data_IF_844936111305
#
_entry.id   IF_844936111305
#
_cell.length_a   1.000
_cell.length_b   1.000
_cell.length_c   1.000
_cell.angle_alpha   90.00
_cell.angle_beta   90.00
_cell.angle_gamma   90.00
#
_symmetry.space_group_name_H-M   'P 1'
#
loop_
_entity.id
_entity.type
_entity.pdbx_description
1 polymer ?
#
# COMPACT_ATOMS: atom_id res chain seq x y z
N UNK A 1 -1.98 -29.28 -11.90
CA UNK A 1 -0.80 -28.83 -10.87
C UNK A 1 -0.69 -28.95 -9.72
N UNK A 2 0.23 -29.82 -9.20
CA UNK A 2 0.38 -29.47 -7.33
C UNK A 2 -0.17 -28.62 -6.63
N UNK A 3 -1.00 -29.18 -5.85
CA UNK A 3 -1.27 -28.02 -4.90
C UNK A 3 -0.60 -26.89 -4.11
N UNK A 4 0.67 -27.85 -3.58
CA UNK A 4 1.73 -26.96 -3.43
C UNK A 4 2.48 -25.97 -4.15
N UNK A 5 2.31 -26.11 -5.32
CA UNK A 5 2.83 -24.73 -6.34
C UNK A 5 1.90 -23.73 -6.49
N UNK A 6 0.54 -23.94 -6.21
CA UNK A 6 -0.22 -22.67 -6.46
C UNK A 6 -0.21 -21.85 -4.47
N UNK A 7 -0.22 -23.15 -3.90
CA UNK A 7 0.40 -21.87 -2.61
C UNK A 7 1.49 -20.94 -2.10
N UNK A 8 2.54 -21.58 -2.84
CA UNK A 8 3.48 -21.12 -3.15
C UNK A 8 3.66 -19.64 -4.01
N UNK A 9 2.87 -19.58 -4.95
CA UNK A 9 2.47 -18.74 -5.97
C UNK A 9 2.24 -17.39 -5.37
N UNK A 10 0.60 -17.88 -4.49
CA UNK A 10 0.08 -16.71 -3.51
C UNK A 10 0.77 -16.22 -2.87
N UNK A 11 1.45 -17.27 -1.93
CA UNK A 11 2.79 -16.64 -0.91
C UNK A 11 3.65 -15.42 -1.43
N UNK A 12 4.29 -16.01 -2.94
CA UNK A 12 4.77 -14.97 -3.92
C UNK A 12 4.39 -13.76 -4.26
N UNK A 13 3.04 -13.56 -4.62
CA UNK A 13 2.12 -12.70 -5.09
C UNK A 13 1.78 -11.47 -4.11
N UNK A 14 1.50 -12.02 -2.60
CA UNK A 14 1.33 -11.67 -1.33
C UNK A 14 2.53 -10.76 -0.52
N UNK A 15 3.67 -11.53 -0.38
CA UNK A 15 4.72 -10.81 -0.09
C UNK A 15 5.53 -9.60 -1.12
N UNK A 16 5.12 -9.64 -2.76
CA UNK A 16 5.18 -8.66 -3.24
C UNK A 16 4.55 -7.45 -3.51
N UNK A 17 3.05 -7.81 -3.13
CA UNK A 17 2.39 -6.64 -2.66
C UNK A 17 2.49 -5.73 -1.75
N UNK A 18 3.01 -6.33 -0.24
CA UNK A 18 3.05 -5.75 0.56
C UNK A 18 4.51 -4.96 0.24
N UNK A 19 5.44 -5.58 -0.59
CA UNK A 19 6.45 -4.99 -1.12
C UNK A 19 6.41 -3.39 -1.63
N UNK A 20 5.46 -3.60 -2.56
CA UNK A 20 4.92 -2.48 -3.14
C UNK A 20 3.93 -1.62 -2.65
N UNK A 21 3.55 -1.85 -1.63
CA UNK A 21 2.47 -1.09 -0.23
C UNK A 21 3.08 -0.49 0.07
N UNK A 22 4.36 -0.54 0.88
CA UNK A 22 5.24 -0.10 1.92
C UNK A 22 6.53 0.32 0.81
N UNK A 23 6.87 0.47 -0.37
CA UNK A 23 7.43 1.16 -0.99
C UNK A 23 6.97 2.27 -1.80
N UNK A 24 5.17 2.20 -2.23
CA UNK A 24 4.63 3.48 -2.26
C UNK A 24 4.15 4.21 -1.63
N UNK A 25 3.89 3.90 0.09
CA UNK A 25 3.78 5.10 0.79
C UNK A 25 4.87 5.62 1.23
N UNK A 26 6.38 5.05 1.53
CA UNK A 26 7.64 5.74 1.38
C UNK A 26 7.89 6.42 0.66
N UNK A 27 7.55 6.32 -0.80
CA UNK A 27 7.15 7.45 -2.12
C UNK A 27 6.48 8.28 -1.62
N UNK A 28 5.54 7.94 -1.52
CA UNK A 28 4.59 9.11 -1.01
C UNK A 28 5.19 10.02 0.03
N UNK A 29 5.73 9.62 1.11
CA UNK A 29 6.20 10.34 2.69
C UNK A 29 7.58 11.63 2.08
N UNK A 30 8.27 10.71 0.82
CA UNK A 30 9.39 11.37 0.40
C UNK A 30 8.93 12.54 -0.71
N UNK A 31 7.69 12.42 -1.06
CA UNK A 31 7.17 13.83 -2.44
C UNK A 31 6.28 14.79 -1.44
N UNK A 32 5.67 14.52 -0.23
CA UNK A 32 5.49 15.42 0.82
C UNK A 32 5.69 15.53 1.61
N UNK A 33 6.48 17.07 1.58
CA UNK A 33 7.44 18.07 2.82
C UNK A 33 6.06 17.27 4.25
N UNK A 34 5.04 17.17 4.03
CA UNK A 34 4.61 17.24 5.28
C UNK A 34 4.48 15.80 5.84
N UNK A 35 4.77 15.81 7.20
CA UNK A 35 4.31 15.07 8.43
C UNK A 35 3.15 14.64 9.34
N UNK A 36 2.45 14.08 7.81
CA UNK A 36 1.11 14.11 7.99
C UNK A 36 0.61 13.09 9.78
N UNK A 37 1.86 12.48 9.63
CA UNK A 37 2.08 11.22 11.14
C UNK A 37 1.44 12.33 12.59
N UNK A 38 2.44 13.17 12.25
CA UNK A 38 2.79 14.27 13.52
C UNK A 38 1.46 14.74 13.29
N UNK A 39 0.91 15.39 12.19
CA UNK A 39 -0.29 16.08 11.76
C UNK A 39 -1.39 15.15 12.34
N UNK A 40 -1.86 14.34 12.21
CA UNK A 40 -2.75 13.09 12.74
C UNK A 40 -2.71 13.11 13.98
N UNK A 41 -1.72 12.81 14.62
CA UNK A 41 -1.47 13.09 16.13
C UNK A 41 -2.17 14.43 16.91
N UNK A 42 -1.78 15.78 16.41
CA UNK A 42 -2.26 16.67 16.71
C UNK A 42 -4.07 16.88 16.37
N UNK A 43 -4.49 16.35 15.88
CA UNK A 43 -6.19 15.93 15.58
C UNK A 43 -6.49 16.68 14.52
N UNK A 44 -5.48 16.48 13.82
CA UNK A 44 -6.01 17.45 11.81
C UNK A 44 -6.39 16.26 11.48
N UNK A 45 -7.82 15.73 11.59
CA UNK A 45 -8.80 15.18 10.40
C UNK A 45 -8.17 15.46 9.26
N UNK A 46 -7.90 16.57 8.36
CA UNK A 46 -7.85 16.02 7.04
C UNK A 46 -6.15 15.47 6.33
N UNK A 47 -5.46 15.85 7.20
CA UNK A 47 -4.50 14.25 7.06
C UNK A 47 -4.99 13.31 7.39
N UNK A 48 -5.46 13.26 8.00
CA UNK A 48 -6.07 11.72 8.49
C UNK A 48 -6.80 11.05 7.21
N UNK A 49 -7.88 11.81 6.84
CA UNK A 49 -8.65 11.74 5.88
C UNK A 49 -7.67 11.49 4.40
N UNK A 50 -6.54 12.27 3.91
CA UNK A 50 -5.48 11.99 3.53
C UNK A 50 -4.74 11.22 3.10
N UNK A 51 -4.52 10.45 4.39
CA UNK A 51 -3.34 9.53 4.82
C UNK A 51 -4.22 7.99 4.34
N UNK A 52 -5.76 8.25 4.54
CA UNK A 52 -6.82 6.96 4.25
C UNK A 52 -6.94 6.84 2.86
N UNK A 53 -6.76 8.07 1.78
CA UNK A 53 -7.48 8.02 0.74
C UNK A 53 -6.10 7.39 0.41
N UNK A 54 -5.20 7.87 -0.03
CA UNK A 54 -3.55 7.07 -0.01
C UNK A 54 -3.24 5.75 -0.27
N UNK A 55 -3.22 5.22 0.99
CA UNK A 55 -4.20 3.42 1.50
C UNK A 55 -4.53 2.96 0.22
N UNK A 56 -5.74 3.60 0.42
CA UNK A 56 -6.81 2.98 -0.29
C UNK A 56 -6.20 3.04 -2.12
N UNK A 57 -6.14 4.18 -2.16
CA UNK A 57 -5.54 4.43 -3.78
C UNK A 57 -4.15 3.19 -3.97
N UNK A 58 -3.39 3.33 -2.96
CA UNK A 58 -2.54 2.48 -3.38
C UNK A 58 -2.92 1.17 -3.13
N UNK A 59 -3.51 0.36 -2.70
CA UNK A 59 -4.15 -1.27 -2.57
C UNK A 59 -5.09 -1.19 -3.78
N UNK A 60 -5.19 -0.02 -4.45
CA UNK A 60 -6.15 -0.45 -5.51
C UNK A 60 -5.63 -0.47 -6.87
N UNK A 61 -4.78 0.25 -6.80
CA UNK A 61 -3.51 0.22 -8.16
C UNK A 61 -2.49 -1.41 -7.66
N UNK A 62 -2.35 -1.79 -6.67
CA UNK A 62 -1.92 -3.03 -6.06
C UNK A 62 -2.61 -3.86 -7.28
N UNK A 63 -3.61 -3.99 -6.64
CA UNK A 63 -4.57 -4.89 -6.96
C UNK A 63 -4.89 -5.41 -8.59
N UNK A 64 -4.87 -3.89 -9.18
CA UNK A 64 -5.08 -3.70 -10.56
C UNK A 64 -3.85 -4.31 -10.91
N UNK A 65 -2.61 -4.05 -10.60
CA UNK A 65 -1.04 -4.94 -11.25
C UNK A 65 -1.17 -6.67 -11.18
N UNK A 66 -1.49 -6.94 -9.87
CA UNK A 66 -1.40 -7.95 -9.67
C UNK A 66 -2.62 -9.32 -10.36
N UNK A 67 -3.81 -8.49 -10.67
CA UNK A 67 -4.54 -9.23 -11.16
C UNK A 67 -4.85 -8.65 -12.69
N UNK A 68 -3.99 -7.92 -13.12
CA UNK A 68 -3.65 -7.82 -14.61
C UNK A 68 -3.17 -9.28 -15.37
N UNK A 69 -4.12 -9.88 -15.99
CA UNK A 69 -3.31 -10.90 -16.92
C UNK A 69 -1.84 -11.07 -17.59
#
# INVERSE_FOLDING_TARGET
MPIFLRVLESVGWTCLGVVLFYLGLRLYDLLDPIDHRAEIRKGNLASGMLQSAIVLALASIIIAVILSP
#
